data_IF_300955816593
#
_entry.id   IF_300955816593
#
_cell.length_a   1.000
_cell.length_b   1.000
_cell.length_c   1.000
_cell.angle_alpha   90.00
_cell.angle_beta   90.00
_cell.angle_gamma   90.00
#
_symmetry.space_group_name_H-M   'P 1'
#
loop_
_entity.id
_entity.type
_entity.pdbx_description
1 polymer ?
#
# COMPACT_ATOMS: atom_id res chain seq x y z
N UNK A 1 -18.86 -8.38 -27.97
CA UNK A 1 -17.49 -7.68 -27.77
C UNK A 1 -17.75 -7.06 -26.40
N UNK A 2 -19.10 -7.05 -25.78
CA UNK A 2 -19.09 -6.35 -24.77
C UNK A 2 -18.58 -7.16 -23.54
N UNK A 3 -19.10 -8.72 -23.61
CA UNK A 3 -18.35 -9.88 -22.87
C UNK A 3 -16.71 -10.03 -22.34
N UNK A 4 -16.62 -9.82 -24.08
CA UNK A 4 -14.94 -9.67 -23.77
C UNK A 4 -14.13 -9.04 -22.58
N UNK A 5 -14.97 -7.76 -22.73
CA UNK A 5 -14.41 -6.07 -22.34
C UNK A 5 -14.82 -6.61 -20.89
N UNK A 6 -15.69 -7.24 -20.20
CA UNK A 6 -16.66 -7.76 -18.68
C UNK A 6 -15.43 -8.75 -17.89
N UNK A 7 -14.72 -9.25 -19.18
CA UNK A 7 -13.48 -10.88 -19.03
C UNK A 7 -12.27 -9.60 -18.68
N UNK A 8 -12.30 -8.60 -18.71
CA UNK A 8 -10.69 -8.18 -19.12
C UNK A 8 -10.77 -7.62 -17.39
N UNK A 9 -11.38 -7.24 -17.01
CA UNK A 9 -10.73 -6.39 -15.72
C UNK A 9 -10.64 -8.01 -14.23
N UNK A 10 -11.36 -8.84 -14.35
CA UNK A 10 -11.04 -10.36 -13.82
C UNK A 10 -9.31 -11.00 -14.30
N UNK A 11 -9.73 -10.41 -15.46
CA UNK A 11 -8.31 -11.36 -16.15
C UNK A 11 -7.09 -10.38 -15.64
N UNK A 12 -7.08 -9.48 -15.28
CA UNK A 12 -5.99 -8.34 -15.00
C UNK A 12 -5.94 -8.52 -13.73
N UNK A 13 -6.53 -8.40 -12.73
CA UNK A 13 -6.66 -8.73 -11.34
C UNK A 13 -6.07 -10.20 -10.98
N UNK A 14 -6.54 -11.24 -11.60
CA UNK A 14 -5.84 -12.57 -11.32
C UNK A 14 -4.56 -12.45 -12.10
N UNK A 15 -3.95 -12.15 -12.94
CA UNK A 15 -2.87 -12.12 -13.60
C UNK A 15 -1.89 -11.22 -12.53
N UNK A 16 -2.64 -10.14 -12.00
CA UNK A 16 -1.72 -9.22 -11.34
C UNK A 16 -1.38 -10.10 -9.80
N UNK A 17 -2.71 -10.53 -9.25
CA UNK A 17 -2.65 -11.24 -8.20
C UNK A 17 -1.11 -12.40 -8.06
N UNK A 18 -1.60 -13.21 -9.00
CA UNK A 18 -0.51 -14.77 -9.16
C UNK A 18 0.93 -13.93 -8.93
N UNK A 19 1.26 -12.32 -10.21
CA UNK A 19 2.87 -12.00 -10.63
C UNK A 19 3.14 -11.17 -8.86
N UNK A 20 2.23 -10.79 -8.04
CA UNK A 20 2.55 -10.25 -6.59
C UNK A 20 2.45 -11.30 -5.79
N UNK A 21 2.21 -12.52 -6.13
CA UNK A 21 2.80 -13.33 -4.60
C UNK A 21 4.15 -13.93 -5.14
N UNK A 22 3.89 -14.01 -6.10
CA UNK A 22 5.62 -14.78 -6.93
C UNK A 22 6.22 -14.15 -6.82
N UNK A 23 5.57 -12.41 -6.43
CA UNK A 23 7.19 -11.51 -6.53
C UNK A 23 7.12 -11.41 -4.87
N UNK A 24 6.23 -11.37 -4.03
CA UNK A 24 6.49 -11.77 -2.44
C UNK A 24 7.01 -13.04 -1.89
N UNK A 25 7.37 -14.01 -3.10
CA UNK A 25 8.08 -15.03 -2.73
C UNK A 25 9.35 -15.10 -3.61
N UNK A 26 9.69 -14.37 -4.43
CA UNK A 26 11.17 -14.26 -4.71
C UNK A 26 11.40 -13.16 -3.89
N UNK A 27 11.06 -12.29 -3.43
CA UNK A 27 11.37 -11.02 -2.37
C UNK A 27 11.20 -11.91 -0.82
N UNK A 28 10.98 -12.52 -0.08
CA UNK A 28 11.18 -13.85 1.14
C UNK A 28 12.05 -13.51 1.95
N UNK A 29 13.15 -13.10 1.24
CA UNK A 29 14.42 -13.22 1.84
C UNK A 29 14.81 -12.17 2.55
N UNK A 30 14.39 -10.74 1.81
CA UNK A 30 14.63 -9.59 1.60
C UNK A 30 13.66 -9.28 2.88
N UNK A 31 12.69 -9.59 2.63
CA UNK A 31 11.36 -9.41 3.73
C UNK A 31 11.51 -9.79 5.24
N UNK A 32 12.44 -10.93 5.54
CA UNK A 32 12.95 -11.48 6.34
C UNK A 32 14.05 -11.00 6.98
N UNK A 33 14.82 -10.77 6.31
CA UNK A 33 15.75 -9.11 6.60
C UNK A 33 15.30 -8.14 7.17
N UNK A 34 14.42 -7.26 6.72
CA UNK A 34 13.91 -6.33 7.13
C UNK A 34 12.33 -6.80 8.69
N UNK A 35 12.09 -8.09 8.76
CA UNK A 35 11.54 -8.25 10.26
C UNK A 35 12.28 -8.42 11.27
N UNK A 36 13.67 -9.29 10.63
CA UNK A 36 14.69 -9.45 11.83
C UNK A 36 15.07 -8.30 12.06
N UNK A 37 15.24 -6.83 11.13
CA UNK A 37 15.95 -5.74 11.95
C UNK A 37 14.87 -4.88 12.44
N UNK A 38 13.35 -4.95 12.28
CA UNK A 38 12.44 -4.87 13.50
C UNK A 38 12.94 -5.32 14.58
N UNK A 39 12.71 -6.25 14.82
CA UNK A 39 12.66 -7.26 16.22
C UNK A 39 14.08 -6.81 16.79
N UNK A 40 15.37 -6.50 15.65
CA UNK A 40 16.58 -6.49 16.80
C UNK A 40 16.11 -5.07 17.40
N UNK A 41 15.34 -4.04 16.27
CA UNK A 41 14.51 -2.68 16.99
C UNK A 41 14.71 -2.56 18.03
N UNK A 42 12.90 -3.50 18.17
CA UNK A 42 12.29 -3.69 19.05
C UNK A 42 12.97 -3.81 20.56
N UNK A 43 14.07 -5.09 20.54
CA UNK A 43 14.94 -5.55 21.40
C UNK A 43 16.07 -4.60 22.14
N UNK A 44 16.54 -3.78 21.62
CA UNK A 44 17.46 -2.35 21.96
C UNK A 44 16.94 -0.98 22.59
N UNK A 45 15.29 -1.44 22.59
CA UNK A 45 14.67 -0.14 23.21
C UNK A 45 14.71 0.17 24.90
N UNK A 46 15.90 0.90 25.46
CA UNK A 46 15.66 0.44 26.88
C UNK A 46 15.13 1.83 27.18
N UNK A 47 14.95 2.91 26.45
CA UNK A 47 13.97 4.09 26.90
C UNK A 47 12.83 4.45 26.87
N UNK A 48 11.89 4.49 27.80
CA UNK A 48 10.49 4.91 28.33
C UNK A 48 10.20 5.85 27.30
N UNK A 49 10.86 6.51 26.54
CA UNK A 49 10.58 7.32 25.86
C UNK A 49 10.57 7.19 24.01
N UNK A 50 11.64 6.76 24.42
CA UNK A 50 11.60 5.70 22.89
C UNK A 50 10.47 4.72 22.43
N UNK A 51 10.36 3.92 23.65
CA UNK A 51 9.25 2.92 23.61
C UNK A 51 7.91 3.76 23.88
N UNK A 52 7.45 4.75 23.73
CA UNK A 52 6.23 5.35 23.68
C UNK A 52 6.14 5.86 22.42
N UNK A 53 6.99 6.53 21.66
CA UNK A 53 7.36 7.09 20.45
C UNK A 53 6.43 5.63 19.55
N UNK A 54 7.50 4.56 19.75
CA UNK A 54 7.43 3.96 19.14
C UNK A 54 5.71 2.68 19.24
N UNK A 55 5.46 2.61 20.24
CA UNK A 55 4.13 2.41 20.62
C UNK A 55 3.38 3.08 19.89
N UNK A 56 3.27 3.99 19.64
CA UNK A 56 2.23 4.81 18.90
C UNK A 56 2.65 4.77 17.70
N UNK A 57 3.24 4.58 17.00
CA UNK A 57 3.57 4.39 15.49
C UNK A 57 3.05 3.02 14.80
N UNK A 58 3.22 1.73 16.09
CA UNK A 58 2.44 0.76 15.96
C UNK A 58 1.10 0.22 16.09
N UNK A 59 0.45 1.45 17.06
CA UNK A 59 -0.65 1.75 17.18
C UNK A 59 -1.66 2.22 16.13
N UNK A 60 -0.93 3.34 15.55
CA UNK A 60 -1.68 4.03 14.46
C UNK A 60 -1.25 2.87 13.14
N UNK A 61 -0.56 2.58 12.99
CA UNK A 61 -0.18 1.27 11.92
C UNK A 61 -1.33 0.01 11.63
N UNK A 62 -1.76 -0.54 13.41
CA UNK A 62 -2.48 -1.43 13.54
C UNK A 62 -3.68 -1.13 13.49
N UNK A 63 -4.69 0.66 13.70
CA UNK A 63 -5.95 0.82 13.37
C UNK A 63 -5.72 1.12 11.72
N UNK A 64 -4.80 1.12 11.32
CA UNK A 64 -4.99 1.56 9.65
C UNK A 64 -5.35 0.06 8.63
N UNK A 65 -4.13 -0.85 9.66
CA UNK A 65 -4.21 -2.24 9.07
C UNK A 65 -5.57 -3.04 9.34
N UNK A 66 -6.46 -2.26 10.29
CA UNK A 66 -8.01 -2.85 10.34
C UNK A 66 -8.98 -2.07 9.42
N UNK A 67 -8.60 -0.95 9.15
CA UNK A 67 -8.98 -0.16 8.13
C UNK A 67 -9.28 -0.74 6.65
N UNK A 68 -7.65 -1.02 6.59
CA UNK A 68 -6.91 -1.58 4.58
C UNK A 68 -8.42 -3.09 5.29
N UNK A 69 -8.01 -4.14 5.76
CA UNK A 69 -8.29 -5.02 5.78
C UNK A 69 -10.49 -4.68 5.86
N UNK A 70 -10.83 -3.65 6.35
CA UNK A 70 -12.25 -4.04 6.59
C UNK A 70 -12.58 -3.31 5.07
N UNK A 71 -12.24 -2.09 4.62
CA UNK A 71 -12.60 -1.45 3.21
C UNK A 71 -12.25 -2.65 2.28
N UNK A 72 -11.20 -2.94 2.11
CA UNK A 72 -10.97 -4.13 0.97
C UNK A 72 -11.68 -5.69 1.26
N UNK A 73 -12.22 -6.16 1.93
CA UNK A 73 -12.63 -7.41 2.33
C UNK A 73 -14.42 -6.85 2.01
N UNK A 74 -14.99 -5.88 2.19
CA UNK A 74 -16.35 -5.17 2.37
C UNK A 74 -16.64 -4.69 0.43
N UNK A 75 -15.50 -4.46 -0.19
CA UNK A 75 -15.67 -4.38 -1.64
C UNK A 75 -15.34 -6.22 -2.21
N UNK A 76 -14.37 -6.60 -1.83
CA UNK A 76 -14.22 -7.93 -2.14
C UNK A 76 -15.83 -8.92 -2.39
N UNK A 77 -16.52 -8.58 -1.00
CA UNK A 77 -17.74 -9.85 -0.25
C UNK A 77 -18.69 -8.95 -1.38
N UNK A 78 -19.03 -7.94 -0.84
CA UNK A 78 -20.28 -7.24 -1.97
C UNK A 78 -20.11 -7.23 -3.88
N UNK A 79 -18.97 -8.03 -4.21
CA UNK A 79 -18.23 -8.18 -5.85
C UNK A 79 -18.71 -9.94 -5.69
N UNK A 80 -17.92 -11.29 -4.66
CA UNK A 80 -17.84 -12.33 -4.92
C UNK A 80 -19.03 -12.98 -4.19
N UNK A 81 -19.21 -11.94 -3.48
CA UNK A 81 -20.97 -13.42 -2.59
C UNK A 81 -22.03 -12.51 -2.70
N UNK A 82 -21.94 -11.15 -2.46
CA UNK A 82 -23.52 -10.30 -2.59
C UNK A 82 -24.50 -10.54 -3.40
N UNK A 83 -23.62 -9.91 -4.51
CA UNK A 83 -23.42 -9.39 -6.03
C UNK A 83 -24.95 -11.26 -6.36
N UNK A 84 -23.55 -11.79 -6.88
CA UNK A 84 -24.03 -13.24 -7.60
C UNK A 84 -25.36 -13.97 -6.38
N UNK A 85 -25.46 -13.99 -5.48
CA UNK A 85 -26.96 -14.13 -4.44
C UNK A 85 -27.78 -13.44 -4.94
N UNK A 86 -27.66 -12.20 -4.70
CA UNK A 86 -28.90 -11.50 -4.60
C UNK A 86 -29.42 -10.95 -6.00
N UNK A 87 -28.75 -11.53 -7.09
CA UNK A 87 -29.03 -11.61 -8.59
C UNK A 87 -30.48 -12.42 -8.82
N UNK A 88 -31.35 -12.35 -9.37
CA UNK A 88 -32.69 -12.90 -9.31
C UNK A 88 -32.70 -13.62 -10.73
N UNK A 89 -33.53 -14.61 -10.16
CA UNK A 89 -33.49 -15.39 -12.00
C UNK A 89 -34.09 -14.63 -12.90
N UNK A 90 -33.22 -14.88 -13.75
CA UNK A 90 -33.68 -13.71 -15.49
C UNK A 90 -34.86 -15.57 -15.87
N UNK A 91 -35.74 -14.48 -16.99
CA UNK A 91 -36.37 -15.38 -17.57
C UNK A 91 -36.11 -15.17 -19.72
N UNK A 92 -35.28 -16.08 -20.03
CA UNK A 92 -35.36 -15.59 -21.46
C UNK A 92 -35.86 -16.16 -22.81
N UNK A 93 -36.13 -15.33 -23.49
CA UNK A 93 -37.52 -15.80 -24.79
C UNK A 93 -38.00 -16.92 -25.46
N UNK A 94 -37.27 -17.66 -24.59
CA UNK A 94 -37.34 -19.32 -24.66
C UNK A 94 -38.83 -19.60 -23.60
N UNK A 95 -38.54 -19.08 -22.59
CA UNK A 95 -39.46 -18.93 -21.06
C UNK A 95 -38.84 -19.47 -20.26
N UNK A 96 -37.49 -19.82 -20.60
CA UNK A 96 -36.23 -20.90 -19.39
C UNK A 96 -36.19 -19.89 -18.35
N UNK A 97 -35.95 -20.63 -16.99
CA UNK A 97 -35.50 -19.88 -15.65
C UNK A 97 -34.34 -19.16 -15.90
N UNK A 98 -33.50 -18.97 -15.98
CA UNK A 98 -31.69 -18.78 -16.07
C UNK A 98 -31.29 -18.19 -14.23
N UNK A 99 -30.65 -18.95 -14.29
CA UNK A 99 -29.78 -18.38 -13.05
C UNK A 99 -29.07 -17.37 -13.51
N UNK A 100 -28.74 -16.53 -12.39
CA UNK A 100 -27.51 -15.45 -12.23
C UNK A 100 -26.58 -16.06 -12.71
N UNK A 101 -25.46 -15.68 -13.48
CA UNK A 101 -24.03 -16.24 -13.44
C UNK A 101 -22.86 -15.87 -12.60
N UNK A 102 -22.50 -16.99 -11.93
CA UNK A 102 -21.69 -17.17 -10.60
C UNK A 102 -20.30 -15.31 -11.02
N UNK A 103 -19.82 -15.95 -12.38
CA UNK A 103 -18.63 -14.76 -12.34
C UNK A 103 -18.75 -14.98 -14.05
N UNK A 104 -18.50 -13.69 -14.84
CA UNK A 104 -17.90 -13.86 -16.19
C UNK A 104 -17.13 -14.70 -16.99
N UNK A 105 -17.73 -15.38 -18.42
CA UNK A 105 -17.36 -16.32 -18.74
C UNK A 105 -16.60 -17.53 -18.15
N UNK A 106 -17.67 -18.01 -17.07
CA UNK A 106 -17.53 -19.53 -16.77
C UNK A 106 -18.46 -20.53 -17.72
N UNK A 107 -19.09 -19.75 -18.23
CA UNK A 107 -20.13 -20.66 -19.38
C UNK A 107 -19.50 -20.78 -20.42
N UNK A 108 -18.24 -20.37 -21.32
CA UNK A 108 -17.60 -21.38 -22.10
C UNK A 108 -16.86 -22.64 -21.49
N UNK A 109 -17.15 -22.82 -20.37
CA UNK A 109 -16.55 -24.12 -19.88
C UNK A 109 -17.66 -25.26 -19.17
N UNK A 110 -18.25 -24.61 -18.50
CA UNK A 110 -19.63 -25.21 -18.06
C UNK A 110 -20.76 -24.92 -18.21
N UNK A 111 -21.45 -25.55 -18.16
CA UNK A 111 -22.81 -25.83 -17.87
C UNK A 111 -23.59 -25.31 -16.90
N UNK A 112 -23.52 -23.90 -16.30
CA UNK A 112 -23.40 -23.17 -14.92
C UNK A 112 -25.20 -22.90 -14.75
N UNK A 113 -26.09 -23.74 -15.36
CA UNK A 113 -27.87 -23.81 -15.35
C UNK A 113 -27.87 -25.04 -14.64
N UNK A 114 -27.18 -26.33 -14.68
CA UNK A 114 -26.86 -27.54 -14.03
C UNK A 114 -26.31 -27.24 -12.73
N UNK A 115 -27.71 -27.43 -11.70
CA UNK A 115 -27.66 -27.09 -10.24
C UNK A 115 -26.46 -27.91 -9.55
N UNK A 116 -26.08 -28.91 -9.57
CA UNK A 116 -24.54 -29.20 -9.33
C UNK A 116 -23.24 -28.30 -9.45
N UNK A 117 -23.51 -27.90 -11.16
CA UNK A 117 -22.13 -27.10 -11.67
C UNK A 117 -22.05 -26.10 -11.45
N UNK A 118 -22.92 -25.18 -10.89
CA UNK A 118 -23.49 -23.57 -10.04
C UNK A 118 -22.54 -24.05 -8.92
N UNK A 119 -23.05 -24.76 -7.92
CA UNK A 119 -22.49 -24.31 -6.88
C UNK A 119 -21.22 -24.83 -6.35
N UNK A 120 -20.50 -25.63 -7.12
CA UNK A 120 -18.89 -25.82 -7.02
C UNK A 120 -18.42 -24.94 -8.00
N UNK A 121 -18.64 -24.42 -8.97
CA UNK A 121 -18.02 -22.83 -10.13
C UNK A 121 -17.99 -22.18 -9.19
N UNK A 122 -19.51 -21.58 -8.47
CA UNK A 122 -19.70 -20.81 -7.38
C UNK A 122 -18.45 -20.73 -6.41
N UNK A 123 -18.13 -21.58 -5.59
CA UNK A 123 -17.76 -22.23 -4.66
C UNK A 123 -15.95 -21.48 -4.56
N UNK A 124 -16.00 -21.95 -5.81
CA UNK A 124 -14.46 -22.34 -6.75
C UNK A 124 -13.70 -21.07 -6.70
N UNK A 125 -14.71 -20.54 -7.34
CA UNK A 125 -14.21 -18.45 -7.78
C UNK A 125 -14.62 -17.75 -6.53
N UNK A 126 -15.41 -18.23 -5.70
CA UNK A 126 -15.62 -17.69 -3.98
C UNK A 126 -14.03 -17.86 -2.91
N UNK A 127 -13.76 -19.03 -3.13
CA UNK A 127 -12.29 -19.46 -2.60
C UNK A 127 -11.32 -18.68 -2.97
N UNK A 128 -11.17 -19.04 -4.72
CA UNK A 128 -10.53 -18.07 -5.77
C UNK A 128 -9.89 -16.65 -4.47
N UNK A 129 -11.73 -15.90 -4.89
CA UNK A 129 -11.54 -14.45 -4.69
C UNK A 129 -11.12 -14.10 -3.33
N UNK A 130 -11.49 -14.83 -2.15
CA UNK A 130 -11.01 -14.69 -0.89
C UNK A 130 -9.25 -14.43 -1.09
N UNK A 131 -8.78 -15.84 -1.72
CA UNK A 131 -7.02 -15.89 -1.81
C UNK A 131 -6.75 -14.59 -2.28
N UNK A 132 -7.27 -14.44 -3.22
CA UNK A 132 -6.62 -12.91 -4.14
C UNK A 132 -6.76 -11.59 -3.29
N UNK A 133 -7.91 -11.36 -2.75
CA UNK A 133 -8.21 -10.41 -2.11
C UNK A 133 -7.07 -10.37 -0.27
N UNK A 134 -6.54 -11.79 -0.04
CA UNK A 134 -5.75 -11.73 1.27
C UNK A 134 -4.08 -11.44 0.72
N UNK A 135 -4.21 -11.64 -0.49
CA UNK A 135 -2.75 -11.49 -0.83
C UNK A 135 -2.43 -9.50 -1.29
N UNK A 136 -3.66 -9.17 -1.91
CA UNK A 136 -3.42 -7.64 -2.00
C UNK A 136 -3.58 -6.82 -0.26
N UNK A 137 -4.12 -7.22 0.54
CA UNK A 137 -4.62 -6.82 1.50
C UNK A 137 -3.56 -6.84 2.86
N UNK A 138 -2.27 -8.45 2.54
CA UNK A 138 -1.33 -9.16 2.89
C UNK A 138 -0.21 -8.08 2.47
N UNK A 139 -0.03 -7.41 1.39
CA UNK A 139 1.24 -6.73 0.74
C UNK A 139 0.49 -5.11 1.03
N UNK A 140 -0.33 -4.50 1.45
CA UNK A 140 -0.69 -3.91 1.98
C UNK A 140 -0.40 -3.07 3.30
N UNK A 141 -0.82 -4.46 3.87
CA UNK A 141 -0.59 -4.29 5.55
C UNK A 141 1.44 -4.19 5.84
N UNK A 142 1.85 -5.58 5.14
CA UNK A 142 3.29 -5.22 5.42
C UNK A 142 3.81 -3.97 5.07
N UNK A 143 3.82 -3.31 3.82
CA UNK A 143 4.49 -1.94 3.58
C UNK A 143 3.34 -0.94 4.60
N UNK A 144 2.35 -1.15 5.17
CA UNK A 144 1.97 -0.27 6.27
C UNK A 144 3.06 -0.28 7.73
N UNK A 145 3.35 -1.80 8.05
CA UNK A 145 4.02 -1.99 9.53
C UNK A 145 5.38 -1.93 9.07
N UNK A 146 6.25 -1.82 7.93
CA UNK A 146 7.30 -1.31 7.37
C UNK A 146 7.63 -0.03 7.74
N UNK A 147 6.49 0.69 6.83
CA UNK A 147 6.76 2.27 6.69
C UNK A 147 6.60 2.86 8.14
N UNK A 148 5.36 2.52 9.23
CA UNK A 148 4.85 2.53 10.38
C UNK A 148 6.52 2.65 11.35
N UNK A 149 7.00 1.52 11.07
CA UNK A 149 8.29 1.42 11.92
C UNK A 149 9.33 2.45 11.61
N UNK A 150 9.96 1.93 10.20
CA UNK A 150 10.43 3.34 9.88
C UNK A 150 10.18 4.65 10.02
N UNK A 151 9.02 5.32 10.52
CA UNK A 151 8.79 6.46 10.82
C UNK A 151 8.71 6.64 12.65
N UNK A 152 8.56 5.35 13.48
CA UNK A 152 8.95 5.28 14.47
C UNK A 152 10.51 5.65 15.12
N UNK A 153 11.26 4.76 14.17
CA UNK A 153 12.65 5.21 14.33
C UNK A 153 13.07 6.36 14.22
N UNK A 154 12.62 6.92 12.56
CA UNK A 154 12.68 7.93 12.39
C UNK A 154 12.25 9.17 13.16
N UNK A 155 11.39 9.21 14.06
CA UNK A 155 11.14 9.99 14.90
C UNK A 155 11.91 9.76 16.55
N UNK A 156 12.28 8.67 16.63
CA UNK A 156 13.19 8.64 17.18
C UNK A 156 14.77 9.19 17.45
N UNK A 157 15.33 9.06 16.33
CA UNK A 157 16.38 9.91 15.60
C UNK A 157 15.86 11.73 15.99
N UNK A 158 15.11 12.12 15.24
CA UNK A 158 14.48 13.73 15.75
C UNK A 158 14.17 13.45 16.97
N UNK A 159 14.20 13.24 18.04
CA UNK A 159 14.02 13.27 19.38
C UNK A 159 15.35 13.17 20.49
N UNK A 160 16.22 11.90 19.30
CA UNK A 160 17.62 12.39 20.26
C UNK A 160 18.50 13.64 20.08
N UNK A 161 18.33 13.91 18.43
CA UNK A 161 18.50 15.23 18.42
C UNK A 161 18.30 16.43 19.28
N UNK A 162 17.13 16.58 19.47
CA UNK A 162 16.54 17.60 19.73
C UNK A 162 16.93 17.50 21.22
N UNK A 163 17.12 16.48 21.79
CA UNK A 163 17.98 16.34 23.10
C UNK A 163 19.48 16.57 23.09
N UNK A 164 19.74 16.51 21.94
CA UNK A 164 21.25 17.26 22.10
C UNK A 164 21.35 18.78 21.80
N UNK A 165 20.30 19.25 20.99
CA UNK A 165 20.32 20.61 21.07
C UNK A 165 20.14 21.07 22.33
N UNK A 166 19.02 20.88 23.32
CA UNK A 166 18.84 21.11 24.08
C UNK A 166 19.75 20.76 24.88
N UNK A 167 20.55 19.66 24.94
CA UNK A 167 21.96 19.58 26.48
C UNK A 167 22.75 20.39 26.17
N UNK A 168 23.18 20.91 24.47
CA UNK A 168 24.10 21.63 24.27
C UNK A 168 24.26 23.28 24.93
N UNK A 169 22.68 23.58 24.75
CA UNK A 169 22.06 25.47 25.22
C UNK A 169 22.25 25.45 26.76
N UNK A 170 22.28 24.26 27.44
CA UNK A 170 22.45 24.04 28.96
C UNK A 170 23.05 23.60 29.39
N UNK A 171 24.04 23.18 29.20
CA UNK A 171 25.55 23.36 30.44
C UNK A 171 26.75 22.88 29.26
N UNK A 172 28.01 23.24 29.72
CA UNK A 172 29.01 22.74 29.20
C UNK A 172 29.56 21.15 29.52
N UNK A 173 29.15 20.88 28.98
CA UNK A 173 29.07 18.73 28.79
C UNK A 173 30.50 18.34 28.68
N UNK A 174 31.32 17.65 28.74
CA UNK A 174 32.59 17.05 28.36
C UNK A 174 32.02 16.69 26.61
N UNK A 175 33.10 17.44 25.85
CA UNK A 175 33.18 17.14 24.49
C UNK A 175 33.15 15.71 24.11
N UNK A 176 33.53 14.74 25.28
CA UNK A 176 34.09 12.92 24.50
C UNK A 176 32.52 12.21 24.86
N UNK A 177 31.47 13.13 25.76
CA UNK A 177 30.00 12.76 25.70
C UNK A 177 29.13 13.25 24.96
N UNK A 178 29.42 13.93 24.37
CA UNK A 178 28.76 14.50 23.50
C UNK A 178 28.95 14.02 21.85
N UNK A 179 30.23 14.10 21.69
CA UNK A 179 30.92 12.77 20.68
C UNK A 179 30.67 11.63 20.56
N UNK A 180 30.37 10.68 21.59
CA UNK A 180 29.32 9.52 21.72
C UNK A 180 28.38 9.40 21.67
N UNK A 181 27.38 10.65 22.33
CA UNK A 181 25.73 10.69 21.56
C UNK A 181 25.70 11.19 20.03
N UNK A 182 26.47 11.86 19.40
CA UNK A 182 26.36 12.29 18.21
C UNK A 182 26.98 10.61 17.49
N UNK A 183 27.78 9.83 18.06
CA UNK A 183 28.31 8.84 16.90
C UNK A 183 26.94 7.68 17.31
N UNK A 184 26.46 7.31 18.64
CA UNK A 184 24.94 7.30 18.52
C UNK A 184 24.20 7.86 17.62
N UNK A 185 23.53 8.75 17.55
CA UNK A 185 22.60 9.23 16.61
C UNK A 185 23.09 8.55 15.09
N UNK A 186 24.17 8.81 14.64
CA UNK A 186 24.63 8.63 13.28
C UNK A 186 24.52 7.36 13.37
N UNK A 187 25.10 6.24 13.93
CA UNK A 187 25.16 4.97 13.71
C UNK A 187 23.72 4.30 13.51
N UNK A 188 22.53 5.08 14.19
CA UNK A 188 21.14 4.62 14.57
C UNK A 188 20.77 5.49 13.05
N UNK A 189 20.79 6.40 12.87
CA UNK A 189 20.60 7.16 11.10
C UNK A 189 20.86 6.12 10.24
N UNK A 190 22.00 6.03 10.36
CA UNK A 190 22.71 4.71 8.69
C UNK A 190 22.27 3.79 9.12
N UNK A 191 21.54 3.15 9.93
CA UNK A 191 21.33 1.51 9.45
C UNK A 191 19.43 1.97 9.50
N UNK A 192 19.13 3.29 10.12
CA UNK A 192 17.63 3.54 9.50
C UNK A 192 17.50 3.47 8.21
N UNK A 193 18.50 3.98 7.12
CA UNK A 193 18.78 4.86 6.03
C UNK A 193 18.85 3.11 4.85
N UNK A 194 19.85 1.96 5.88
CA UNK A 194 19.96 1.02 5.64
C UNK A 194 18.81 -0.49 5.30
N UNK A 195 17.77 0.24 6.03
CA UNK A 195 16.87 -0.21 6.19
C UNK A 195 15.68 0.09 5.92
N UNK A 196 15.57 1.10 5.05
CA UNK A 196 14.65 1.88 3.97
C UNK A 196 14.40 1.25 2.83
N UNK A 197 16.26 1.26 2.38
CA UNK A 197 16.45 1.09 1.40
C UNK A 197 16.25 -0.66 1.08
N UNK A 198 16.59 -1.24 2.00
CA UNK A 198 15.58 -2.81 2.28
C UNK A 198 14.51 -2.85 1.65
N UNK A 199 13.55 -1.74 2.09
CA UNK A 199 12.04 -2.10 1.83
C UNK A 199 11.69 -1.86 1.03
N UNK A 200 12.49 -0.40 -0.16
CA UNK A 200 12.64 -0.13 -0.98
C UNK A 200 12.60 -1.25 -2.57
N UNK A 201 13.94 -1.86 -2.18
CA UNK A 201 14.40 -3.07 -2.66
C UNK A 201 13.61 -4.35 -2.62
N UNK A 202 12.56 -4.68 -1.71
CA UNK A 202 11.71 -5.89 -1.33
C UNK A 202 10.24 -5.21 -1.89
N UNK A 203 10.14 -3.83 -2.15
CA UNK A 203 8.22 -3.85 -2.69
C UNK A 203 8.32 -2.75 -3.73
N UNK A 204 9.15 -2.48 -4.53
CA UNK A 204 9.52 -1.20 -5.20
C UNK A 204 8.44 -2.02 -6.73
N UNK A 205 8.98 -3.02 -7.11
CA UNK A 205 8.71 -3.86 -8.16
C UNK A 205 6.77 -4.49 -8.01
N UNK A 206 6.67 -4.47 -6.42
CA UNK A 206 5.38 -5.46 -6.20
C UNK A 206 4.66 -3.73 -6.14
N UNK A 207 5.14 -2.85 -5.81
CA UNK A 207 4.77 -1.52 -5.94
C UNK A 207 4.19 -1.06 -7.07
N UNK A 208 5.32 -1.45 -8.21
CA UNK A 208 5.09 -1.07 -10.09
C UNK A 208 3.75 -1.87 -10.09
N UNK A 209 3.67 -3.66 -9.53
CA UNK A 209 2.42 -4.21 -10.12
C UNK A 209 1.43 -4.13 -9.85
N UNK A 210 0.79 -3.25 -8.21
CA UNK A 210 -0.04 -2.70 -8.02
C UNK A 210 -0.62 -1.54 -8.19
N UNK A 211 -0.20 -0.69 -8.53
CA UNK A 211 0.01 0.93 -9.44
C UNK A 211 -0.38 0.32 -11.04
N UNK A 212 -0.15 -0.21 -11.74
CA UNK A 212 -0.44 -1.13 -12.56
C UNK A 212 -1.76 -1.57 -13.31
N UNK A 213 -1.87 -2.43 -11.88
CA UNK A 213 -3.20 -3.19 -12.32
C UNK A 213 -4.35 -2.89 -11.44
N UNK A 214 -3.82 -1.68 -10.34
CA UNK A 214 -4.67 -0.81 -9.69
C UNK A 214 -5.56 0.26 -11.10
N UNK A 215 -4.96 0.87 -11.55
CA UNK A 215 -4.91 1.48 -12.72
C UNK A 215 -6.04 1.32 -13.80
N UNK A 216 -5.67 -0.31 -14.15
CA UNK A 216 -6.52 -0.73 -15.06
C UNK A 216 -7.93 -1.50 -14.61
N UNK A 217 -7.71 -1.78 -13.54
CA UNK A 217 -9.72 -2.29 -12.73
C UNK A 217 -10.28 -1.34 -12.22
N UNK A 218 -9.69 -0.20 -11.70
CA UNK A 218 -9.92 1.36 -11.61
C UNK A 218 -10.94 1.78 -12.98
N UNK A 219 -10.27 1.75 -14.38
CA UNK A 219 -10.44 1.74 -15.43
C UNK A 219 -12.00 0.88 -16.31
N UNK A 220 -11.68 -0.33 -16.02
CA UNK A 220 -12.70 -0.88 -15.99
C UNK A 220 -14.11 -0.95 -15.32
N UNK A 221 -14.10 -0.44 -13.74
CA UNK A 221 -15.10 -0.83 -12.98
C UNK A 221 -15.84 0.87 -13.31
N UNK A 222 -14.94 1.50 -14.05
CA UNK A 222 -15.18 3.20 -14.19
C UNK A 222 -16.61 2.64 -15.25
N UNK A 223 -15.91 2.07 -16.46
CA UNK A 223 -16.68 1.69 -17.88
C UNK A 223 -17.95 0.49 -17.62
N UNK A 224 -17.83 -0.39 -16.73
CA UNK A 224 -18.84 -1.45 -15.91
C UNK A 224 -20.23 -0.01 -15.66
N UNK A 225 -19.82 1.01 -14.87
CA UNK A 225 -20.52 1.67 -14.30
C UNK A 225 -21.60 2.12 -15.23
N UNK A 226 -20.54 2.80 -15.96
CA UNK A 226 -21.61 3.69 -17.38
C UNK A 226 -22.45 2.94 -18.48
N UNK A 227 -21.81 1.81 -18.62
CA UNK A 227 -22.88 0.38 -19.34
C UNK A 227 -24.23 0.00 -18.08
N UNK A 228 -23.99 -0.16 -16.73
CA UNK A 228 -25.12 -0.26 -16.14
C UNK A 228 -26.23 0.86 -16.12
N UNK A 229 -25.50 2.13 -16.10
CA UNK A 229 -26.38 3.58 -16.34
C UNK A 229 -26.84 3.40 -17.63
N UNK A 230 -26.37 3.45 -18.79
CA UNK A 230 -26.66 3.77 -20.21
C UNK A 230 -28.13 2.38 -20.29
N UNK A 231 -28.17 1.59 -20.08
CA UNK A 231 -28.55 0.23 -20.24
C UNK A 231 -30.10 0.60 -19.44
N UNK A 232 -29.96 1.48 -18.64
CA UNK A 232 -31.20 1.62 -17.59
C UNK A 232 -31.50 0.59 -16.86
N UNK A 233 -30.82 -0.42 -16.23
CA UNK A 233 -30.66 -1.36 -15.91
C UNK A 233 -29.93 -1.86 -14.45
N UNK A 234 -30.73 -0.27 -14.08
CA UNK A 234 -30.46 0.21 -12.75
C UNK A 234 -30.82 -0.74 -11.67
N UNK A 235 -30.04 -1.68 -11.52
CA UNK A 235 -29.82 -2.75 -9.97
C UNK A 235 -29.13 -1.76 -8.57
N UNK A 236 -29.66 -1.53 -7.89
CA UNK A 236 -29.42 -0.78 -6.90
C UNK A 236 -28.12 -1.30 -6.11
N UNK A 237 -28.56 -2.51 -6.22
CA UNK A 237 -27.24 -3.33 -5.54
C UNK A 237 -25.80 -3.66 -6.62
N UNK A 238 -26.14 -3.62 -8.13
CA UNK A 238 -24.67 -3.89 -8.58
C UNK A 238 -24.34 -2.67 -8.78
N UNK A 239 -24.85 -1.31 -9.06
CA UNK A 239 -24.23 -0.29 -8.78
C UNK A 239 -23.50 0.12 -7.41
N UNK A 240 -24.06 -0.21 -6.33
CA UNK A 240 -23.73 -0.21 -4.56
C UNK A 240 -21.95 -0.91 -4.83
N UNK A 241 -22.18 -2.24 -5.58
CA UNK A 241 -21.03 -3.00 -5.46
C UNK A 241 -19.85 -2.01 -6.44
N UNK A 242 -19.94 -2.22 -7.42
CA UNK A 242 -19.18 -0.95 -8.14
C UNK A 242 -18.60 0.04 -7.53
N UNK A 243 -19.04 0.68 -6.94
CA UNK A 243 -18.51 2.00 -6.37
C UNK A 243 -17.89 1.37 -4.75
N UNK A 244 -18.43 0.21 -4.37
CA UNK A 244 -17.95 -0.36 -3.45
C UNK A 244 -16.23 -0.68 -4.09
N UNK A 245 -16.02 -1.32 -5.13
CA UNK A 245 -15.10 -2.06 -5.56
C UNK A 245 -14.13 -1.24 -5.91
N UNK A 246 -14.43 0.50 -6.56
CA UNK A 246 -13.62 1.15 -7.14
C UNK A 246 -13.39 2.04 -6.13
N UNK A 247 -14.10 2.40 -4.71
CA UNK A 247 -13.45 2.87 -3.94
C UNK A 247 -12.46 2.35 -2.76
N UNK A 248 -12.75 0.89 -2.75
CA UNK A 248 -11.95 -0.23 -2.14
C UNK A 248 -9.86 -0.09 -2.85
N UNK A 249 -10.00 -0.06 -4.49
CA UNK A 249 -8.66 -0.71 -5.35
C UNK A 249 -8.25 1.48 -4.38
N UNK A 250 -9.29 1.90 -5.04
CA UNK A 250 -8.77 3.56 -4.54
C UNK A 250 -8.12 4.15 -3.30
N UNK A 251 -8.72 3.48 -2.58
CA UNK A 251 -8.16 3.60 -0.84
C UNK A 251 -6.67 2.79 -0.94
N UNK A 252 -6.62 1.66 -1.51
CA UNK A 252 -5.49 0.70 -1.42
C UNK A 252 -4.20 1.52 -2.10
N UNK A 253 -4.62 2.15 -2.82
CA UNK A 253 -3.40 2.85 -4.12
C UNK A 253 -3.08 4.61 -3.40
N UNK A 254 -4.14 5.23 -2.67
CA UNK A 254 -3.81 6.13 -1.96
C UNK A 254 -3.16 5.67 -0.68
N UNK A 255 -3.27 4.90 -0.21
CA UNK A 255 -2.42 4.38 1.43
C UNK A 255 -0.99 4.05 0.49
N UNK A 256 -0.60 3.60 -0.38
CA UNK A 256 0.90 3.28 -1.16
C UNK A 256 1.34 5.03 -1.41
N UNK A 257 0.37 5.51 -1.79
CA UNK A 257 1.30 6.80 -2.01
C UNK A 257 1.11 8.07 -0.52
N UNK A 258 -0.09 7.63 0.05
CA UNK A 258 0.23 8.41 1.67
C UNK A 258 1.50 7.35 2.52
N UNK A 259 2.24 6.61 2.31
CA UNK A 259 2.82 6.14 3.30
C UNK A 259 3.99 6.69 1.66
N UNK A 260 4.40 6.44 1.08
CA UNK A 260 5.84 7.33 0.77
C UNK A 260 5.84 8.72 0.55
N UNK A 261 4.83 9.36 0.59
CA UNK A 261 4.68 10.63 0.76
C UNK A 261 5.60 11.13 2.66
N UNK A 262 4.49 10.37 3.32
CA UNK A 262 4.88 10.67 5.14
C UNK A 262 6.67 10.47 5.33
N UNK A 263 6.71 9.50 4.62
CA UNK A 263 8.36 8.43 4.85
C UNK A 263 9.49 9.57 4.04
N UNK A 264 8.87 9.98 2.86
CA UNK A 264 9.99 11.49 2.35
C UNK A 264 9.88 12.02 3.45
N UNK A 265 8.41 13.18 3.77
CA UNK A 265 8.35 14.21 4.47
C UNK A 265 9.43 13.93 5.93
N UNK A 266 9.07 12.81 6.44
CA UNK A 266 9.61 12.53 8.12
C UNK A 266 11.43 12.48 8.30
N UNK A 267 11.85 11.56 6.39
CA UNK A 267 13.11 11.47 6.44
C UNK A 267 13.81 12.94 6.34
N UNK A 268 13.37 13.99 5.68
CA UNK A 268 13.58 15.08 5.16
C UNK A 268 13.58 16.01 6.75
N UNK A 269 12.62 15.71 7.39
CA UNK A 269 12.51 16.52 8.95
C UNK A 269 14.21 16.19 9.85
N UNK A 270 14.51 14.95 9.50
CA UNK A 270 16.04 14.35 10.30
C UNK A 270 16.89 15.48 9.98
N UNK A 271 17.15 16.14 8.42
CA UNK A 271 17.81 17.26 8.30
C UNK A 271 17.58 18.70 8.70
N UNK A 272 16.47 19.15 8.55
CA UNK A 272 15.64 20.08 9.17
C UNK A 272 16.19 20.12 10.49
N UNK A 273 15.82 18.72 11.49
CA UNK A 273 16.32 19.19 12.68
C UNK A 273 17.34 19.16 13.40
N UNK A 274 18.72 18.38 12.59
CA UNK A 274 20.44 18.31 12.54
C UNK A 274 21.00 19.80 11.88
N UNK A 275 19.87 20.37 11.11
CA UNK A 275 20.57 21.95 10.90
C UNK A 275 20.29 22.97 12.11
N UNK A 276 19.17 22.82 12.53
CA UNK A 276 18.89 23.83 13.81
C UNK A 276 20.05 23.59 15.16
N UNK A 277 20.86 22.74 14.79
CA UNK A 277 21.80 22.63 15.94
C UNK A 277 23.15 23.55 16.06
N UNK A 278 23.75 24.04 16.70
CA UNK A 278 24.88 24.65 16.35
C UNK A 278 25.98 24.41 15.97
N UNK A 279 25.98 23.49 15.11
CA UNK A 279 27.27 22.71 14.73
C UNK A 279 28.01 23.04 14.18
N UNK A 280 28.51 24.26 13.94
CA UNK A 280 29.86 25.11 13.73
C UNK A 280 30.49 25.29 15.05
N UNK A 281 29.68 25.24 16.05
CA UNK A 281 30.46 25.29 17.54
C UNK A 281 30.96 24.06 18.22
N UNK A 282 30.79 22.76 17.63
CA UNK A 282 31.12 21.54 18.21
C UNK A 282 32.68 21.40 17.38
N UNK A 283 32.88 20.21 17.90
CA UNK A 283 34.65 19.81 17.60
C UNK A 283 34.14 19.16 16.18
N UNK A 284 35.27 19.70 15.58
CA UNK A 284 35.47 19.18 14.23
C UNK A 284 34.87 17.90 13.91
N UNK A 285 35.20 16.79 14.25
CA UNK A 285 34.54 15.61 14.02
C UNK A 285 32.98 15.70 14.24
N UNK A 286 32.67 16.12 14.91
CA UNK A 286 31.18 16.17 15.24
C UNK A 286 30.33 16.91 14.62
N UNK A 287 31.26 18.33 13.88
CA UNK A 287 30.63 18.87 12.74
C UNK A 287 30.32 18.34 11.56
N UNK A 288 31.46 17.54 11.07
CA UNK A 288 31.55 16.50 9.67
C UNK A 288 29.73 15.81 9.84
N UNK A 289 30.11 14.86 11.16
CA UNK A 289 29.13 14.09 11.18
C UNK A 289 27.89 14.49 10.88
N UNK A 290 27.39 15.83 11.39
CA UNK A 290 25.69 16.23 11.28
C UNK A 290 25.83 16.73 9.98
N UNK A 291 26.98 17.47 9.50
CA UNK A 291 26.75 18.00 7.87
C UNK A 291 26.47 16.95 7.23
N UNK A 292 26.73 15.32 7.43
CA UNK A 292 27.04 14.42 7.10
C UNK A 292 25.00 14.00 7.33
N UNK A 293 24.04 14.43 8.44
CA UNK A 293 23.05 14.34 8.32
C UNK A 293 21.98 14.80 7.66
N UNK A 294 22.49 15.85 7.81
CA UNK A 294 22.07 17.26 6.54
C UNK A 294 22.07 17.12 6.04
N UNK A 295 23.21 16.92 4.99
CA UNK A 295 23.39 16.37 3.24
C UNK A 295 22.42 15.44 3.13
N UNK A 296 22.26 14.10 4.25
CA UNK A 296 21.11 13.03 3.70
C UNK A 296 20.40 13.59 3.70
N UNK A 297 19.53 14.46 4.46
CA UNK A 297 18.43 15.02 4.61
C UNK A 297 17.39 15.45 3.04
N UNK A 298 18.38 16.32 2.32
CA UNK A 298 18.52 16.90 0.96
C UNK A 298 17.86 15.77 0.12
N UNK A 299 18.73 14.37 0.58
CA UNK A 299 18.18 13.19 -0.59
C UNK A 299 17.41 12.10 0.66
N UNK A 300 16.02 12.19 1.07
CA UNK A 300 15.48 11.58 1.66
C UNK A 300 15.02 10.54 1.25
N UNK A 301 15.04 9.18 1.87
CA UNK A 301 14.06 7.84 1.43
C UNK A 301 13.10 8.20 0.50
N UNK A 302 13.06 7.37 -0.18
CA UNK A 302 12.20 7.45 -1.15
C UNK A 302 11.55 6.00 -1.53
N UNK A 303 10.31 6.23 -1.49
CA UNK A 303 9.24 4.69 -1.81
C UNK A 303 9.19 4.74 -3.54
N UNK A 304 9.41 4.32 -4.30
CA UNK A 304 8.90 4.51 -5.72
C UNK A 304 8.73 2.66 -6.41
N UNK A 305 7.17 3.27 -7.47
CA UNK A 305 6.95 1.84 -8.30
C UNK A 305 7.80 1.60 -9.19
N UNK A 306 8.94 0.25 -9.07
CA UNK A 306 9.58 0.19 -10.01
C UNK A 306 10.93 1.07 -10.00
N UNK A 307 11.27 2.01 -9.81
CA UNK A 307 12.27 2.96 -9.75
C UNK A 307 11.46 4.09 -11.09
N UNK A 308 10.41 4.28 -11.18
CA UNK A 308 10.18 5.16 -12.68
C UNK A 308 9.39 6.08 -11.87
N UNK A 309 8.57 5.89 -10.73
CA UNK A 309 7.44 6.95 -10.11
C UNK A 309 7.92 6.60 -8.34
N UNK A 310 7.97 7.99 -8.07
CA UNK A 310 7.55 8.30 -6.73
C UNK A 310 6.54 7.92 -6.15
N UNK A 311 6.25 7.06 -5.06
CA UNK A 311 4.40 6.75 -4.57
C UNK A 311 4.50 8.60 -3.45
N UNK A 312 3.79 9.56 -4.16
CA UNK A 312 3.27 10.51 -3.48
C UNK A 312 1.88 11.18 -4.29
N UNK A 313 1.65 11.75 -2.68
CA UNK A 313 -0.17 12.22 -3.11
C UNK A 313 -0.49 12.76 -4.25
N UNK A 314 0.54 13.48 -4.88
CA UNK A 314 0.55 14.18 -6.32
C UNK A 314 0.59 12.85 -7.54
N UNK A 315 1.34 11.77 -7.34
CA UNK A 315 1.41 10.91 -8.33
C UNK A 315 0.10 10.20 -8.18
N UNK A 316 -0.71 10.13 -6.85
CA UNK A 316 -2.32 9.44 -6.69
C UNK A 316 -3.01 10.23 -7.75
N UNK A 317 -3.28 11.23 -7.47
CA UNK A 317 -4.05 12.47 -8.18
C UNK A 317 -3.71 12.40 -9.85
N UNK A 318 -2.40 11.85 -10.32
CA UNK A 318 -2.21 12.00 -11.75
C UNK A 318 -2.69 10.16 -11.98
N UNK A 319 -2.55 9.31 -11.33
CA UNK A 319 -2.63 8.23 -11.75
C UNK A 319 -4.15 7.85 -11.74
N UNK A 320 -5.34 8.95 -10.78
CA UNK A 320 -6.90 8.10 -10.96
C UNK A 320 -7.15 9.42 -12.41
N UNK A 321 -6.73 10.64 -12.34
CA UNK A 321 -6.73 11.18 -13.72
C UNK A 321 -6.37 10.48 -14.85
N UNK A 322 -5.38 9.19 -14.84
CA UNK A 322 -4.85 8.32 -15.90
C UNK A 322 -5.67 7.30 -16.34
N UNK A 323 -6.64 7.05 -14.98
CA UNK A 323 -7.77 5.81 -15.06
C UNK A 323 -8.64 6.87 -16.05
N UNK A 324 -9.01 7.56 -15.39
CA UNK A 324 -10.57 8.38 -16.20
C UNK A 324 -10.49 8.89 -17.68
N UNK A 325 -9.13 9.26 -17.82
CA UNK A 325 -8.52 9.17 -19.20
C UNK A 325 -8.39 8.41 -20.34
N UNK A 326 -7.94 6.87 -19.76
CA UNK A 326 -7.97 5.68 -20.23
C UNK A 326 -9.68 5.06 -20.56
N UNK A 327 -10.61 5.67 -19.19
CA UNK A 327 -11.95 5.41 -19.57
C UNK A 327 -12.73 6.15 -20.46
N UNK A 328 -12.44 7.60 -20.48
CA UNK A 328 -13.13 8.61 -21.58
C UNK A 328 -12.37 7.76 -23.10
N UNK A 329 -11.71 7.59 -23.35
CA UNK A 329 -10.88 6.75 -24.31
C UNK A 329 -11.66 5.54 -24.89
N UNK A 330 -11.82 4.95 -23.71
CA UNK A 330 -12.39 3.28 -24.59
C UNK A 330 -13.98 3.33 -24.78
N UNK A 331 -14.55 5.05 -23.77
CA UNK A 331 -16.46 5.24 -24.63
C UNK A 331 -16.20 5.72 -26.07
N UNK A 332 -14.94 6.47 -26.01
CA UNK A 332 -15.48 6.86 -27.60
C UNK A 332 -14.98 6.02 -28.56
N UNK A 333 -14.05 4.64 -28.40
CA UNK A 333 -13.57 3.83 -29.19
C UNK A 333 -15.11 2.90 -29.48
N UNK A 334 -15.26 2.74 -28.12
CA UNK A 334 -16.27 1.81 -28.14
C UNK A 334 -17.91 1.75 -28.82
#
# INVERSE_FOLDING_TARGET
>A
RLEIILLLAPIVCQAANILMHLAMIVRSDTLKICIQHMEIDWRRIDNSTEHDIMTKHVRYSHNLTIACITVMYTGALSYSLIMPLMAGNTINEFNETLRPRPFPGTDIFFDVQANVVYEIVFTINFISAIFHYTVITAVCNLAIVLVSHTCGQIQVVIWNLENLVNELTKNDKDPDVIMKRIGFIIRRHDRLLKFSANIEKALKEIFLMEVVSSTLIMCFIEYDIIIALEQSITNRLEMTTYVLLLSSFAFNLFLYCQFGEVLMEQCQQVGKVAYMIDWYKLPSKSQLALIMIINMGEYPCKLTAGGMMDLSIANFASITKTSLAYFNMMRTMG
#
